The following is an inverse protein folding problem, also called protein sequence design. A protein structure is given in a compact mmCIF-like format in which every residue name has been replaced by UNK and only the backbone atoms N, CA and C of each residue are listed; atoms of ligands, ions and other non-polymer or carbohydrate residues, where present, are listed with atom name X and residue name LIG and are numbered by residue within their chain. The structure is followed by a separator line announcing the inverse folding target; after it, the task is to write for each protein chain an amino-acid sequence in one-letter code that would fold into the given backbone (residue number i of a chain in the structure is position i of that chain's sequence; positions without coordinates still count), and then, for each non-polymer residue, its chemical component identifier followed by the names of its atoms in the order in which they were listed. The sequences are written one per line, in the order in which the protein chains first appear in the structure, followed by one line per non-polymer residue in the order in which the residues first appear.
data_IF_029029654649
#
_entry.id   IF_029029654649
#
_cell.length_a   1.000
_cell.length_b   1.000
_cell.length_c   1.000
_cell.angle_alpha   90.00
_cell.angle_beta   90.00
_cell.angle_gamma   90.00
#
_symmetry.space_group_name_H-M   'P 1'
#
loop_
_entity.id
_entity.type
_entity.pdbx_description
1 polymer ?
#
# COMPACT_ATOMS: atom_id res chain seq x y z
N UNK A 1 13.57 -8.22 10.09
CA UNK A 1 12.25 -7.89 9.02
C UNK A 1 11.42 -9.42 9.54
N UNK A 2 11.73 -10.63 9.76
CA UNK A 2 11.09 -11.69 9.95
C UNK A 2 9.96 -11.47 10.86
N UNK A 3 9.97 -10.77 12.43
CA UNK A 3 9.54 -10.87 13.33
C UNK A 3 8.11 -9.92 12.79
N UNK A 4 8.38 -8.72 11.99
CA UNK A 4 7.25 -8.29 11.76
C UNK A 4 5.62 -8.90 11.01
N UNK A 5 6.83 -10.18 9.72
CA UNK A 5 5.98 -11.23 9.47
C UNK A 5 5.21 -11.85 10.23
N UNK A 6 5.71 -12.35 11.31
CA UNK A 6 5.08 -13.61 12.30
C UNK A 6 4.36 -12.33 12.94
N UNK A 7 3.95 -11.29 13.32
CA UNK A 7 3.23 -10.56 14.28
C UNK A 7 2.33 -9.96 12.93
N UNK A 8 2.29 -9.76 12.15
CA UNK A 8 1.10 -9.93 10.36
C UNK A 8 0.13 -11.56 10.67
N UNK A 9 1.06 -12.77 10.13
CA UNK A 9 0.55 -13.42 10.23
C UNK A 9 -0.18 -14.40 11.76
N UNK A 10 0.36 -13.78 12.53
CA UNK A 10 -0.20 -14.30 13.93
C UNK A 10 -1.98 -13.25 14.04
N UNK A 11 -1.80 -12.00 12.96
CA UNK A 11 -2.95 -11.13 13.04
C UNK A 11 -2.61 -10.17 14.68
N UNK A 12 -1.63 -9.96 15.01
CA UNK A 12 -1.05 -8.78 16.23
C UNK A 12 -0.52 -7.77 15.58
N UNK A 13 0.01 -7.40 13.70
CA UNK A 13 0.06 -6.83 13.08
C UNK A 13 -0.74 -6.30 11.86
N UNK A 14 -1.34 -5.02 11.27
CA UNK A 14 -2.04 -5.39 9.98
C UNK A 14 -1.97 -3.78 9.52
N UNK A 15 -1.65 -3.37 8.45
CA UNK A 15 -1.49 -2.32 7.51
C UNK A 15 -2.46 -1.63 6.99
N UNK A 16 -2.83 -0.79 6.78
CA UNK A 16 -3.52 0.30 6.13
C UNK A 16 -3.73 -0.08 4.49
N UNK A 17 -4.42 -0.05 3.47
CA UNK A 17 -4.15 -0.28 2.01
C UNK A 17 -5.18 1.38 1.67
N UNK A 18 -4.66 2.05 1.07
CA UNK A 18 -5.04 3.67 1.00
C UNK A 18 -5.65 3.45 -0.84
N UNK A 19 -5.17 2.41 -1.56
CA UNK A 19 -5.58 2.75 -2.95
C UNK A 19 -4.93 1.50 -3.27
N UNK A 20 -5.20 1.56 -5.01
CA UNK A 20 -4.55 0.46 -5.76
C UNK A 20 -4.50 1.10 -6.99
N UNK A 21 -3.36 1.24 -7.93
CA UNK A 21 -3.50 1.50 -9.03
C UNK A 21 -2.86 0.74 -10.19
N UNK A 22 -3.18 0.52 -11.33
CA UNK A 22 -2.98 -0.28 -12.39
C UNK A 22 -1.49 0.37 -12.70
N UNK A 23 -0.10 -0.45 -13.26
CA UNK A 23 1.06 0.43 -13.72
C UNK A 23 0.79 1.60 -14.32
N UNK A 24 -0.30 1.48 -15.35
CA UNK A 24 -0.37 2.52 -16.54
C UNK A 24 -0.65 3.91 -15.94
N UNK A 25 -1.44 3.96 -14.13
CA UNK A 25 -1.84 4.94 -13.68
C UNK A 25 -0.43 5.38 -12.68
N UNK A 26 0.57 5.16 -13.03
CA UNK A 26 1.74 5.17 -11.92
C UNK A 26 1.71 6.85 -11.60
N UNK A 27 1.54 7.87 -12.89
CA UNK A 27 1.43 9.27 -12.24
C UNK A 27 0.90 9.86 -11.19
N UNK A 28 -0.70 9.44 -11.34
CA UNK A 28 -1.86 9.35 -10.43
C UNK A 28 -1.67 8.72 -9.36
N UNK A 29 -0.82 7.45 -8.76
CA UNK A 29 -0.55 7.34 -7.83
C UNK A 29 0.38 7.40 -7.18
N UNK A 30 1.43 8.42 -7.85
CA UNK A 30 2.47 9.05 -7.20
C UNK A 30 1.44 10.88 -6.72
N UNK A 31 0.81 11.20 -7.46
CA UNK A 31 -0.13 12.54 -7.31
C UNK A 31 -0.82 12.58 -5.87
N UNK A 32 -1.37 11.39 -5.74
CA UNK A 32 -2.26 10.83 -4.66
C UNK A 32 -1.19 10.57 -3.32
N UNK A 33 0.45 9.76 -3.55
CA UNK A 33 0.91 9.77 -2.80
C UNK A 33 1.61 10.92 -2.14
N UNK A 34 1.46 11.82 -2.70
CA UNK A 34 2.15 13.58 -2.28
C UNK A 34 0.67 14.61 -1.89
N UNK A 35 -0.24 13.87 -2.08
CA UNK A 35 -1.31 14.32 -0.72
C UNK A 35 -1.48 14.73 0.08
N UNK A 36 -1.85 15.88 0.94
CA UNK A 36 -2.00 15.96 2.49
C UNK A 36 -2.70 14.61 3.13
N UNK A 37 -2.80 14.27 4.50
CA UNK A 37 -4.00 13.83 4.65
C UNK A 37 -4.04 12.40 4.05
N UNK A 38 -3.25 11.90 3.49
CA UNK A 38 -3.34 10.17 3.28
C UNK A 38 -3.01 9.20 4.26
N UNK A 39 -3.75 8.32 4.72
CA UNK A 39 -3.25 7.26 5.73
C UNK A 39 -3.36 6.10 4.97
N UNK A 40 -2.01 5.27 5.09
CA UNK A 40 -1.85 3.75 4.23
C UNK A 40 -1.12 4.21 3.15
N UNK A 41 -1.20 2.86 2.67
CA UNK A 41 0.36 2.49 1.67
C UNK A 41 -0.91 2.60 0.07
N UNK A 42 -0.13 2.81 -0.88
CA UNK A 42 -0.58 2.71 -2.09
C UNK A 42 0.16 1.54 -2.62
N UNK A 43 -0.96 0.81 -3.60
CA UNK A 43 -0.26 -0.66 -4.05
C UNK A 43 -0.44 0.04 -5.45
N UNK A 44 0.74 -1.20 -6.36
CA UNK A 44 0.81 -1.05 -7.59
C UNK A 44 0.49 -2.64 -8.34
N UNK A 45 -0.87 -2.19 -9.04
CA UNK A 45 -1.17 -3.86 -9.64
C UNK A 45 -0.29 -4.10 -10.76
N UNK A 46 0.25 -4.76 -10.99
CA UNK A 46 0.78 -6.06 -11.98
C UNK A 46 -0.19 -6.70 -12.33
N UNK A 47 -1.19 -6.11 -13.25
CA UNK A 47 -1.73 -6.61 -14.24
C UNK A 47 -1.67 -8.55 -14.31
N UNK A 48 -3.15 -9.55 -14.00
CA UNK A 48 -3.08 -10.44 -14.02
C UNK A 48 -3.10 -10.85 -15.34
#
# INVERSE_FOLDING_TARGET
MEETFVKIRAGAATTVVAAHYPLEAFRDALAHQASSGRKGKILFDLGG
#
